data_IF_191205894760
#
_entry.id   IF_191205894760
#
_cell.length_a   1.000
_cell.length_b   1.000
_cell.length_c   1.000
_cell.angle_alpha   90.00
_cell.angle_beta   90.00
_cell.angle_gamma   90.00
#
_symmetry.space_group_name_H-M   'P 1'
#
loop_
_entity.id
_entity.type
_entity.pdbx_description
1 polymer ?
#
# COMPACT_ATOMS: atom_id res chain seq x y z
N UNK A 1 -31.29 -11.85 20.57
CA UNK A 1 -31.29 -11.80 18.88
C UNK A 1 -30.30 -10.93 18.34
N UNK A 2 -29.86 -9.68 19.56
CA UNK A 2 -28.93 -8.62 19.44
C UNK A 2 -27.78 -9.45 19.08
N UNK A 3 -27.24 -10.39 19.88
CA UNK A 3 -25.66 -11.07 19.79
C UNK A 3 -26.09 -11.59 18.57
N UNK A 4 -26.51 -12.24 18.04
CA UNK A 4 -26.61 -13.38 16.58
C UNK A 4 -26.45 -12.32 15.76
N UNK A 5 -27.47 -11.18 15.84
CA UNK A 5 -27.15 -10.02 14.84
C UNK A 5 -25.87 -9.12 14.42
N UNK A 6 -25.31 -9.07 15.88
CA UNK A 6 -23.77 -8.68 15.92
C UNK A 6 -22.61 -9.78 15.74
N UNK A 7 -22.79 -10.69 15.50
CA UNK A 7 -22.15 -12.30 15.20
C UNK A 7 -22.50 -12.22 13.63
N UNK A 8 -23.52 -12.17 13.19
CA UNK A 8 -23.63 -12.25 11.81
C UNK A 8 -23.11 -10.42 11.30
N UNK A 9 -23.22 -9.87 11.76
CA UNK A 9 -22.39 -7.80 11.41
C UNK A 9 -21.12 -8.42 10.94
N UNK A 10 -20.32 -9.06 12.47
CA UNK A 10 -18.71 -9.16 12.40
C UNK A 10 -18.31 -10.54 11.23
N UNK A 11 -19.43 -11.14 10.92
CA UNK A 11 -19.08 -12.47 9.65
C UNK A 11 -19.60 -11.82 8.24
N UNK A 12 -20.25 -10.87 8.35
CA UNK A 12 -20.56 -10.40 6.74
C UNK A 12 -19.95 -8.90 6.95
N UNK A 13 -18.97 -8.69 7.41
CA UNK A 13 -18.56 -7.31 7.22
C UNK A 13 -16.85 -7.75 8.44
N UNK A 14 -16.18 -8.57 7.62
CA UNK A 14 -14.92 -8.95 8.13
C UNK A 14 -14.19 -7.43 8.18
N UNK A 15 -14.11 -6.80 7.39
CA UNK A 15 -13.37 -5.17 7.44
C UNK A 15 -13.31 -4.12 8.00
N UNK A 16 -14.77 -4.27 8.93
CA UNK A 16 -15.27 -3.49 9.28
C UNK A 16 -14.95 -3.06 10.90
N UNK A 17 -14.41 -2.15 11.41
CA UNK A 17 -13.99 -2.04 13.23
C UNK A 17 -13.29 -2.83 13.65
N UNK A 18 -12.56 -3.62 12.57
CA UNK A 18 -10.92 -4.88 13.83
C UNK A 18 -9.99 -3.79 12.79
N UNK A 19 -9.26 -3.77 14.25
CA UNK A 19 -7.57 -2.86 14.14
C UNK A 19 -6.68 -4.28 14.22
N UNK A 20 -6.91 -5.02 12.59
CA UNK A 20 -5.84 -5.85 11.78
C UNK A 20 -4.84 -4.55 12.07
N UNK A 21 -3.81 -5.21 12.47
CA UNK A 21 -2.25 -4.70 12.25
C UNK A 21 -1.61 -5.19 11.94
N UNK A 22 -0.73 -5.14 10.75
CA UNK A 22 0.51 -5.88 10.21
C UNK A 22 1.42 -6.41 11.79
N UNK A 23 1.80 -7.62 11.76
CA UNK A 23 2.46 -8.16 12.83
C UNK A 23 4.25 -7.50 12.83
N UNK A 24 4.15 -6.06 12.72
CA UNK A 24 5.27 -5.44 12.71
C UNK A 24 6.54 -6.48 13.47
N UNK A 25 6.46 -6.90 14.36
CA UNK A 25 7.37 -8.20 14.81
C UNK A 25 8.60 -9.37 14.40
N UNK A 26 7.25 -9.53 13.00
CA UNK A 26 8.01 -10.11 12.19
C UNK A 26 9.62 -9.42 11.28
N UNK A 27 9.57 -8.12 11.53
CA UNK A 27 10.37 -7.34 10.35
C UNK A 27 11.37 -7.15 11.75
N UNK A 28 11.72 -7.87 12.64
CA UNK A 28 12.69 -7.49 13.97
C UNK A 28 14.17 -8.15 13.93
N UNK A 29 15.29 -7.84 13.72
CA UNK A 29 16.52 -8.53 14.14
C UNK A 29 16.34 -9.72 14.79
N UNK A 30 15.54 -9.28 16.13
CA UNK A 30 16.07 -10.22 17.27
C UNK A 30 14.96 -11.65 17.28
N UNK A 31 14.01 -11.34 15.98
CA UNK A 31 12.98 -12.69 15.37
C UNK A 31 13.45 -13.90 15.19
N UNK A 32 13.38 -14.88 15.58
CA UNK A 32 13.67 -16.68 14.56
C UNK A 32 12.80 -15.91 13.53
N UNK A 33 13.77 -16.63 12.30
CA UNK A 33 12.94 -16.27 10.91
C UNK A 33 12.11 -14.85 10.66
N UNK A 34 13.22 -13.59 10.93
CA UNK A 34 12.23 -12.59 10.83
C UNK A 34 12.31 -11.78 9.16
N UNK A 35 11.87 -11.01 8.67
CA UNK A 35 11.11 -11.07 7.48
C UNK A 35 12.02 -9.79 7.06
N UNK A 36 12.87 -9.83 7.95
CA UNK A 36 14.06 -8.33 7.29
C UNK A 36 14.55 -8.97 5.81
N UNK A 37 14.64 -8.03 4.77
CA UNK A 37 15.74 -8.26 3.59
C UNK A 37 17.04 -7.87 3.99
N UNK A 38 17.89 -8.49 3.65
CA UNK A 38 19.28 -8.09 3.57
C UNK A 38 19.51 -7.33 2.69
N UNK A 39 20.58 -6.49 3.42
CA UNK A 39 21.40 -5.44 1.94
C UNK A 39 22.14 -6.55 0.86
N UNK A 40 22.57 -5.96 -0.51
CA UNK A 40 23.65 -6.77 -0.86
C UNK A 40 25.03 -5.78 -0.40
N UNK A 41 26.07 -6.43 0.00
CA UNK A 41 27.25 -5.84 0.43
C UNK A 41 26.83 -5.50 1.82
N UNK A 42 28.07 -5.34 1.67
CA UNK A 42 28.30 -3.96 3.18
C UNK A 42 27.15 -2.67 3.31
N UNK A 43 26.84 -1.90 4.39
CA UNK A 43 26.40 -0.54 4.32
C UNK A 43 26.80 0.17 3.79
N UNK A 44 26.22 1.02 2.40
CA UNK A 44 27.16 1.95 2.31
C UNK A 44 27.01 3.35 2.99
N UNK A 45 26.42 3.53 4.38
CA UNK A 45 26.45 4.50 4.91
C UNK A 45 25.67 3.98 6.03
N UNK A 46 26.03 4.78 7.29
CA UNK A 46 25.37 4.03 8.75
C UNK A 46 25.51 5.54 9.38
N UNK A 47 24.12 5.11 10.52
CA UNK A 47 24.10 5.88 11.17
C UNK A 47 24.03 5.41 12.59
N UNK A 48 24.70 6.16 13.35
CA UNK A 48 25.31 5.63 14.97
C UNK A 48 24.65 7.00 16.18
N UNK A 49 23.91 7.57 15.36
CA UNK A 49 23.37 8.87 16.15
C UNK A 49 22.38 9.63 15.52
N UNK A 50 21.45 10.48 15.61
CA UNK A 50 20.29 11.23 15.18
C UNK A 50 19.81 10.45 13.45
N UNK A 51 19.21 9.16 14.32
CA UNK A 51 18.50 8.68 13.50
C UNK A 51 17.47 9.07 12.76
N UNK A 52 16.97 8.92 11.14
CA UNK A 52 15.78 9.90 11.06
C UNK A 52 14.36 8.92 11.60
N UNK A 53 13.63 9.47 11.90
CA UNK A 53 12.21 9.00 12.29
C UNK A 53 11.70 8.77 11.12
N UNK A 54 11.20 7.41 10.47
CA UNK A 54 10.88 6.37 9.90
C UNK A 54 9.09 6.22 9.84
N UNK A 55 8.46 6.87 9.33
CA UNK A 55 6.81 6.39 9.68
C UNK A 55 6.27 5.86 7.73
N UNK A 56 5.45 5.02 8.11
CA UNK A 56 4.30 5.42 6.35
C UNK A 56 3.35 4.02 6.16
N UNK A 57 3.03 3.95 4.57
CA UNK A 57 2.35 2.87 4.28
C UNK A 57 2.39 1.47 4.57
N UNK A 58 1.19 0.93 5.67
CA UNK A 58 1.71 -0.88 5.60
C UNK A 58 2.70 -1.53 4.89
N UNK A 59 1.90 -1.29 3.40
CA UNK A 59 2.97 -1.73 2.23
C UNK A 59 3.95 -1.76 2.12
N UNK A 60 4.46 -0.20 2.34
CA UNK A 60 6.18 0.27 2.62
C UNK A 60 6.84 -0.17 3.51
N UNK A 61 6.51 -0.88 4.91
CA UNK A 61 6.85 -1.45 6.30
C UNK A 61 7.86 -1.98 5.71
N UNK A 62 7.71 -3.18 4.68
CA UNK A 62 8.89 -4.10 4.72
C UNK A 62 10.40 -3.69 4.16
N UNK A 63 10.12 -2.23 3.00
CA UNK A 63 11.09 -1.47 2.73
C UNK A 63 12.33 -0.87 3.74
N UNK A 64 11.28 0.48 4.38
CA UNK A 64 12.22 1.42 5.18
C UNK A 64 12.32 -0.06 6.73
N UNK A 65 11.43 -0.80 7.19
CA UNK A 65 12.11 -1.18 8.38
C UNK A 65 13.51 -2.50 8.14
N UNK A 66 13.70 -2.90 6.75
CA UNK A 66 14.48 -3.40 6.32
C UNK A 66 15.93 -2.03 5.85
N UNK A 67 15.79 -1.18 5.72
CA UNK A 67 16.84 -0.19 5.62
C UNK A 67 17.11 0.53 7.33
N UNK A 68 16.54 0.30 7.72
CA UNK A 68 16.28 1.10 9.43
C UNK A 68 17.38 -0.31 10.08
N UNK A 69 17.64 -1.48 10.51
CA UNK A 69 17.88 -2.23 10.73
C UNK A 69 19.11 -2.43 10.13
N UNK A 70 19.39 -2.90 8.56
CA UNK A 70 20.56 -2.75 8.13
C UNK A 70 21.60 -1.25 8.04
N UNK A 71 20.72 -0.39 8.44
CA UNK A 71 21.69 0.85 8.20
C UNK A 71 22.17 1.19 9.75
N UNK A 72 21.45 1.17 10.39
CA UNK A 72 21.93 1.64 11.93
C UNK A 72 22.70 0.78 12.74
N UNK A 73 23.45 1.25 13.89
CA UNK A 73 24.21 0.58 14.56
C UNK A 73 23.19 0.70 15.61
N UNK A 74 22.25 -0.24 16.39
CA UNK A 74 21.47 0.19 17.57
C UNK A 74 22.03 -0.37 18.82
N UNK A 75 22.33 0.97 20.18
CA UNK A 75 22.43 0.39 21.42
C UNK A 75 21.49 -0.24 22.08
N UNK A 76 21.60 -1.40 23.29
CA UNK A 76 21.05 -2.08 23.89
C UNK A 76 19.84 -1.66 24.35
N UNK A 77 19.80 -0.40 24.49
CA UNK A 77 18.71 0.45 25.43
C UNK A 77 17.96 1.25 24.52
N UNK A 78 18.48 1.13 23.31
CA UNK A 78 17.71 1.82 22.35
C UNK A 78 16.18 1.42 21.75
N UNK A 79 15.31 3.07 22.26
CA UNK A 79 13.85 2.41 21.80
C UNK A 79 13.72 2.91 20.17
N UNK A 80 13.44 1.44 19.77
CA UNK A 80 13.53 1.47 18.38
C UNK A 80 12.02 2.18 17.45
N UNK A 81 10.94 2.02 18.48
CA UNK A 81 9.41 2.67 18.25
C UNK A 81 10.22 4.24 18.44
N UNK A 82 10.85 4.77 18.61
CA UNK A 82 10.80 6.22 18.37
C UNK A 82 11.45 6.19 17.15
N UNK A 83 11.88 5.77 16.37
CA UNK A 83 12.15 6.20 15.46
C UNK A 83 11.77 5.22 14.27
N UNK A 84 11.06 3.84 14.14
CA UNK A 84 10.63 3.09 13.28
C UNK A 84 9.10 2.64 13.68
N UNK A 85 8.23 3.23 12.88
CA UNK A 85 6.79 3.27 13.33
C UNK A 85 5.77 2.56 11.80
N UNK A 86 4.83 2.26 12.05
CA UNK A 86 3.98 1.87 10.71
C UNK A 86 2.26 2.73 11.63
N UNK A 87 2.47 3.68 11.43
CA UNK A 87 1.03 4.58 11.50
C UNK A 87 0.10 4.35 10.12
N UNK A 88 0.25 3.96 9.25
CA UNK A 88 -0.03 3.85 8.35
C UNK A 88 -0.51 5.19 7.34
N UNK A 89 -0.93 5.28 5.92
CA UNK A 89 -0.43 7.02 5.15
C UNK A 89 -1.22 8.11 5.84
N UNK A 90 -1.92 7.45 6.54
CA UNK A 90 -3.15 8.99 6.92
C UNK A 90 -2.02 9.60 7.51
N UNK A 91 -1.96 9.10 9.23
CA UNK A 91 -1.47 9.49 10.05
C UNK A 91 0.54 9.37 9.93
N UNK A 92 0.72 8.65 9.23
CA UNK A 92 1.99 9.45 8.88
C UNK A 92 1.59 10.77 8.15
N UNK A 93 1.28 10.64 6.74
CA UNK A 93 1.14 12.69 7.04
C UNK A 93 0.81 13.31 7.62
N UNK A 94 -0.05 12.86 8.59
CA UNK A 94 -0.57 14.17 9.76
C UNK A 94 1.34 14.51 10.93
N UNK A 95 2.17 13.28 10.91
CA UNK A 95 3.11 13.15 12.06
C UNK A 95 4.42 13.71 10.80
N UNK A 96 4.73 13.70 9.54
CA UNK A 96 5.55 14.42 9.17
C UNK A 96 5.26 15.77 9.02
N UNK A 97 3.59 16.51 8.38
CA UNK A 97 3.32 17.79 8.85
C UNK A 97 3.79 18.19 10.25
N UNK A 98 3.13 18.06 11.36
CA UNK A 98 3.58 18.07 12.55
C UNK A 98 5.03 18.17 13.00
N UNK A 99 6.01 17.52 12.54
CA UNK A 99 6.93 17.09 12.80
C UNK A 99 7.61 16.48 13.57
N UNK A 100 6.70 14.67 13.87
CA UNK A 100 6.93 13.68 14.46
C UNK A 100 7.88 12.83 13.51
N UNK A 101 7.41 12.68 12.55
CA UNK A 101 8.24 11.63 11.57
C UNK A 101 9.69 13.06 10.84
N UNK A 102 10.51 12.13 10.09
CA UNK A 102 11.16 12.62 8.90
C UNK A 102 11.69 12.43 8.00
N UNK A 103 10.89 11.11 7.74
CA UNK A 103 10.58 10.70 6.56
C UNK A 103 9.14 9.60 6.73
N UNK A 104 8.59 9.69 5.52
CA UNK A 104 7.21 8.99 5.47
C UNK A 104 7.19 8.04 3.92
N UNK A 105 7.02 7.10 4.23
CA UNK A 105 6.96 6.14 3.14
C UNK A 105 5.69 5.38 2.58
N UNK A 106 5.21 6.23 1.45
CA UNK A 106 3.86 6.22 1.34
C UNK A 106 3.73 6.29 -0.44
N UNK A 107 2.39 5.87 -0.92
CA UNK A 107 1.55 6.31 -2.27
C UNK A 107 1.84 8.49 -2.18
N UNK A 108 0.94 8.54 -3.42
CA UNK A 108 0.74 9.95 -3.71
C UNK A 108 -0.02 10.84 -2.83
N UNK A 109 -0.17 11.72 -2.05
CA UNK A 109 -0.91 12.15 -1.25
C UNK A 109 -2.03 12.94 -1.66
N UNK A 110 -3.39 12.68 -1.16
CA UNK A 110 -4.47 13.48 -1.17
C UNK A 110 -4.73 14.93 -1.11
N UNK A 111 -5.61 15.42 -2.21
CA UNK A 111 -5.83 16.88 -2.05
C UNK A 111 -5.97 17.14 -0.39
N UNK A 112 -6.87 16.51 0.56
CA UNK A 112 -6.78 16.86 1.80
C UNK A 112 -5.37 17.16 2.30
N UNK A 113 -4.56 15.61 2.20
CA UNK A 113 -3.55 15.96 2.58
C UNK A 113 -2.43 17.23 2.42
N UNK A 114 -2.16 17.37 1.19
CA UNK A 114 -2.02 18.62 0.38
C UNK A 114 -1.96 19.75 1.10
N UNK A 115 -3.81 19.94 0.97
CA UNK A 115 -4.06 21.43 1.87
C UNK A 115 -3.68 21.43 3.37
N UNK A 116 -3.85 20.41 3.94
CA UNK A 116 -3.17 20.12 5.22
C UNK A 116 -1.84 20.93 5.81
N UNK A 117 -0.91 20.11 4.81
CA UNK A 117 0.33 20.68 4.15
C UNK A 117 1.06 22.46 4.33
N UNK A 118 -0.06 22.57 3.39
CA UNK A 118 -0.31 24.16 3.16
C UNK A 118 -0.75 25.20 4.25
N UNK A 119 -2.03 24.50 4.77
CA UNK A 119 -2.55 25.28 5.51
C UNK A 119 -1.41 25.42 7.61
N UNK A 120 -0.66 24.50 7.22
CA UNK A 120 0.26 24.63 8.76
C UNK A 120 1.50 25.06 8.11
N UNK A 121 1.65 25.35 6.73
CA UNK A 121 2.99 26.33 6.48
C UNK A 121 3.98 25.21 5.78
N UNK A 122 3.73 24.23 5.65
CA UNK A 122 4.96 23.02 5.78
C UNK A 122 4.65 22.57 4.31
N UNK A 123 6.08 22.83 3.87
CA UNK A 123 6.61 22.21 2.14
C UNK A 123 6.68 21.29 2.43
N UNK A 124 6.26 20.07 1.42
CA UNK A 124 6.65 18.69 1.71
C UNK A 124 7.17 18.41 -0.06
N UNK A 125 8.52 17.83 0.55
CA UNK A 125 9.06 17.28 -0.93
C UNK A 125 8.77 15.52 -0.87
N UNK A 126 8.55 15.34 -2.36
CA UNK A 126 8.18 13.95 -2.95
C UNK A 126 9.33 13.86 -3.49
N UNK A 127 10.09 12.51 -3.46
CA UNK A 127 10.98 11.56 -4.15
C UNK A 127 10.86 9.93 -4.32
N UNK A 128 10.31 9.87 -5.75
CA UNK A 128 10.11 8.52 -6.19
C UNK A 128 11.25 7.89 -5.76
N UNK A 129 10.81 6.77 -5.63
CA UNK A 129 12.45 5.32 -4.90
C UNK A 129 11.79 4.15 -5.55
N UNK A 130 10.48 3.68 -5.85
CA UNK A 130 9.72 2.47 -6.35
C UNK A 130 8.82 2.82 -7.36
N UNK A 131 8.59 1.68 -8.05
CA UNK A 131 7.01 1.40 -8.77
C UNK A 131 6.59 0.40 -7.64
N UNK A 132 5.27 -0.08 -8.13
CA UNK A 132 4.42 -0.84 -8.06
C UNK A 132 3.23 -0.69 -8.64
N UNK A 133 2.76 -1.52 -8.54
CA UNK A 133 1.11 -1.78 -9.82
C UNK A 133 -0.23 -1.55 -8.19
N UNK A 134 -1.15 -0.56 -9.03
CA UNK A 134 -2.42 -0.58 -8.33
C UNK A 134 -3.09 -1.55 -8.87
N UNK A 135 -4.08 -2.72 -8.31
CA UNK A 135 -4.26 -4.18 -8.74
C UNK A 135 -5.72 -4.13 -7.99
N UNK A 136 -6.87 -4.59 -9.29
CA UNK A 136 -8.12 -4.86 -8.52
C UNK A 136 -7.92 -6.40 -8.22
N UNK A 137 -8.64 -6.98 -7.35
CA UNK A 137 -8.70 -8.23 -6.77
C UNK A 137 -9.95 -8.65 -6.68
N UNK A 138 -10.31 -9.81 -7.19
CA UNK A 138 -11.44 -10.75 -7.02
C UNK A 138 -11.08 -11.99 -6.86
N UNK A 139 -12.34 -12.71 -6.03
CA UNK A 139 -12.48 -14.25 -5.91
C UNK A 139 -11.50 -15.24 -7.13
N UNK A 140 -10.74 -16.30 -6.17
CA UNK A 140 -10.12 -16.95 -7.22
C UNK A 140 -11.52 -17.43 -8.70
N UNK A 141 -12.38 -17.74 -7.92
CA UNK A 141 -13.43 -18.87 -8.45
C UNK A 141 -14.27 -18.09 -9.34
N UNK A 142 -14.20 -16.01 -9.85
CA UNK A 142 -14.50 -15.69 -10.45
C UNK A 142 -14.14 -15.77 -11.66
N UNK A 143 -15.15 -16.07 -13.09
CA UNK A 143 -14.56 -16.10 -14.11
C UNK A 143 -13.72 -15.30 -14.89
N UNK A 144 -14.14 -14.52 -14.50
CA UNK A 144 -13.50 -13.09 -14.89
C UNK A 144 -11.89 -12.59 -14.67
N UNK A 145 -10.95 -12.56 -15.49
CA UNK A 145 -9.65 -12.63 -15.70
C UNK A 145 -8.94 -11.55 -16.24
N UNK A 146 -9.64 -10.55 -16.72
CA UNK A 146 -9.23 -9.42 -17.36
C UNK A 146 -10.46 -8.01 -17.30
N UNK A 147 -10.30 -7.00 -17.12
CA UNK A 147 -11.26 -5.83 -17.50
C UNK A 147 -10.22 -4.53 -18.17
N UNK A 148 -11.30 -3.95 -19.13
CA UNK A 148 -10.63 -2.74 -19.28
C UNK A 148 -10.62 -1.40 -18.47
N UNK A 149 -9.65 -0.48 -18.91
CA UNK A 149 -9.77 0.44 -17.91
C UNK A 149 -11.18 1.27 -17.71
N UNK A 150 -12.15 1.34 -18.80
CA UNK A 150 -13.35 1.52 -18.79
C UNK A 150 -14.23 0.64 -18.02
N UNK A 151 -14.60 -0.68 -18.58
CA UNK A 151 -14.97 -1.21 -17.48
C UNK A 151 -14.82 -1.50 -15.99
N UNK A 152 -13.30 -1.35 -15.73
CA UNK A 152 -13.71 -0.86 -14.35
C UNK A 152 -13.87 0.70 -13.39
N UNK A 153 -13.81 1.79 -14.38
CA UNK A 153 -14.81 3.04 -14.28
C UNK A 153 -15.87 2.89 -14.20
N UNK A 154 -16.19 1.92 -15.21
CA UNK A 154 -18.22 1.69 -15.37
C UNK A 154 -18.51 0.79 -14.18
N UNK A 155 -17.82 0.02 -13.58
CA UNK A 155 -18.25 -1.00 -12.51
C UNK A 155 -18.12 0.18 -11.03
N UNK A 156 -16.88 0.91 -10.81
CA UNK A 156 -16.62 1.59 -9.80
C UNK A 156 -17.95 2.77 -9.64
N UNK A 157 -18.58 3.36 -10.94
CA UNK A 157 -19.42 4.26 -11.08
C UNK A 157 -21.04 3.76 -10.91
N UNK A 158 -21.02 2.53 -10.79
CA UNK A 158 -22.39 2.25 -11.00
C UNK A 158 -23.14 2.04 -12.20
N UNK A 159 -22.44 2.13 -13.45
CA UNK A 159 -22.86 2.31 -14.81
C UNK A 159 -23.12 0.35 -15.26
N UNK A 160 -21.84 -0.27 -15.05
CA UNK A 160 -22.01 -1.87 -14.91
C UNK A 160 -22.21 -2.40 -13.18
N UNK A 161 -23.72 -3.04 -13.57
CA UNK A 161 -23.51 -3.78 -11.68
C UNK A 161 -23.95 -4.99 -11.72
N UNK A 162 -23.72 -6.04 -13.18
CA UNK A 162 -23.42 -7.18 -12.86
C UNK A 162 -22.54 -7.94 -13.95
N UNK A 163 -21.80 -8.74 -13.27
CA UNK A 163 -20.47 -9.53 -13.88
C UNK A 163 -21.09 -9.93 -15.44
N UNK A 164 -22.38 -10.55 -15.51
CA UNK A 164 -22.43 -10.95 -16.87
C UNK A 164 -22.13 -10.14 -17.93
N UNK A 165 -22.14 -8.31 -17.65
CA UNK A 165 -21.99 -7.44 -18.32
C UNK A 165 -20.07 -7.88 -19.08
N UNK A 166 -19.07 -8.35 -18.24
CA UNK A 166 -18.04 -8.90 -18.48
C UNK A 166 -17.75 -9.78 -18.73
N UNK A 167 -18.75 -10.52 -18.87
CA UNK A 167 -18.19 -12.11 -19.11
C UNK A 167 -17.81 -12.58 -18.07
N UNK A 168 -18.58 -12.59 -16.90
CA UNK A 168 -18.85 -13.59 -15.52
C UNK A 168 -19.80 -14.00 -15.97
N UNK A 169 -20.43 -14.44 -14.40
CA UNK A 169 -21.46 -15.18 -14.18
C UNK A 169 -22.97 -14.16 -13.70
N UNK A 170 -24.27 -14.61 -13.93
CA UNK A 170 -24.83 -13.36 -13.37
C UNK A 170 -25.87 -13.26 -12.35
N UNK A 171 -24.77 -12.65 -12.43
CA UNK A 171 -24.59 -12.29 -10.23
C UNK A 171 -24.14 -10.38 -10.54
N UNK A 172 -24.74 -9.79 -9.26
CA UNK A 172 -24.55 -8.42 -9.43
C UNK A 172 -23.02 -8.23 -8.54
N UNK A 173 -22.48 -7.63 -8.68
CA UNK A 173 -21.33 -6.72 -8.70
C UNK A 173 -21.30 -6.35 -7.05
N UNK A 174 -20.55 -6.27 -6.11
CA UNK A 174 -20.38 -6.13 -5.30
C UNK A 174 -19.01 -5.36 -4.93
N UNK A 175 -19.04 -4.05 -5.02
CA UNK A 175 -17.80 -2.95 -4.93
C UNK A 175 -17.24 -2.51 -3.09
N UNK A 176 -16.26 -2.91 -3.31
CA UNK A 176 -15.62 -2.79 -1.74
C UNK A 176 -14.94 -1.57 -2.12
N UNK A 177 -15.06 -0.45 -1.14
CA UNK A 177 -13.91 0.83 -1.18
C UNK A 177 -12.88 0.85 -0.20
N UNK A 178 -12.26 1.85 -0.26
CA UNK A 178 -11.12 2.15 1.29
C UNK A 178 -11.59 3.42 1.66
N UNK A 179 -11.34 4.04 3.08
CA UNK A 179 -11.65 5.21 3.49
C UNK A 179 -10.99 6.25 2.77
N UNK A 180 -11.41 7.37 2.94
CA UNK A 180 -10.48 8.79 2.12
C UNK A 180 -9.69 8.62 3.06
N UNK A 181 -8.55 9.72 2.16
CA UNK A 181 -7.45 9.55 2.32
C UNK A 181 -6.25 8.26 3.10
N UNK A 182 -6.75 7.25 2.73
CA UNK A 182 -6.15 6.01 2.26
C UNK A 182 -5.14 6.08 1.20
N UNK A 183 -3.90 5.51 1.48
CA UNK A 183 -3.40 5.32 -0.24
C UNK A 183 -3.40 4.62 -1.02
N UNK A 184 -4.57 3.59 -1.21
CA UNK A 184 -5.36 3.25 -2.13
C UNK A 184 -6.44 3.85 -2.30
N UNK A 185 -7.16 4.60 -1.68
CA UNK A 185 -8.55 5.00 -2.23
C UNK A 185 -8.00 6.39 -3.07
N UNK A 186 -6.95 7.20 -2.60
CA UNK A 186 -6.36 8.38 -3.16
C UNK A 186 -5.67 8.14 -4.95
N UNK A 187 -5.18 6.89 -4.93
CA UNK A 187 -4.67 6.83 -6.12
C UNK A 187 -5.95 6.27 -6.90
N UNK A 188 -7.31 5.36 -6.90
CA UNK A 188 -8.46 4.78 -7.08
C UNK A 188 -8.59 6.24 -7.47
N UNK A 189 -8.99 7.23 -7.04
CA UNK A 189 -9.73 8.42 -6.95
C UNK A 189 -8.80 9.00 -8.11
N UNK A 190 -7.75 9.38 -7.83
CA UNK A 190 -6.83 10.12 -8.87
C UNK A 190 -6.75 9.49 -10.47
N UNK A 191 -6.06 8.31 -10.31
CA UNK A 191 -5.73 7.74 -11.49
C UNK A 191 -6.78 7.13 -12.34
N UNK A 192 -7.78 6.13 -11.71
CA UNK A 192 -8.43 5.31 -11.92
C UNK A 192 -9.85 5.80 -12.79
N UNK A 193 -9.97 6.73 -11.69
CA UNK A 193 -11.68 7.12 -12.00
C UNK A 193 -11.32 8.55 -12.16
N UNK A 194 -10.51 9.19 -11.97
CA UNK A 194 -10.03 10.26 -12.75
C UNK A 194 -11.31 11.26 -12.47
N UNK A 195 -12.44 12.23 -12.69
CA UNK A 195 -13.63 12.99 -12.81
C UNK A 195 -14.30 12.41 -13.32
N UNK A 196 -14.57 10.60 -13.03
CA UNK A 196 -15.24 9.94 -13.05
C UNK A 196 -15.61 9.85 -11.55
N UNK A 197 -17.38 9.85 -11.14
CA UNK A 197 -17.60 9.99 -9.65
C UNK A 197 -17.65 8.72 -9.30
N UNK A 198 -17.21 8.02 -8.12
CA UNK A 198 -17.56 6.88 -7.99
C UNK A 198 -19.23 6.72 -7.34
N UNK A 199 -19.77 5.45 -6.98
CA UNK A 199 -21.04 5.24 -6.13
C UNK A 199 -20.27 5.45 -4.62
N UNK A 200 -21.56 6.13 -4.08
CA UNK A 200 -21.33 6.10 -2.52
C UNK A 200 -21.43 4.42 -2.23
N UNK A 201 -20.16 4.04 -1.32
CA UNK A 201 -20.62 2.31 -0.58
C UNK A 201 -21.45 2.69 0.59
N UNK A 202 -22.04 1.53 0.86
CA UNK A 202 -22.74 1.21 1.73
C UNK A 202 -21.64 1.17 2.96
N UNK A 203 -22.27 1.68 4.39
CA UNK A 203 -21.13 1.42 5.34
C UNK A 203 -20.28 0.01 5.68
N UNK A 204 -21.14 -0.82 5.09
CA UNK A 204 -20.95 -2.12 4.85
C UNK A 204 -19.47 -2.71 3.93
N UNK A 205 -19.31 -1.85 3.07
CA UNK A 205 -18.66 -1.88 1.31
C UNK A 205 -16.84 -1.36 2.09
N UNK A 206 -16.82 -0.32 3.16
CA UNK A 206 -15.62 -0.10 3.16
C UNK A 206 -14.94 -0.93 4.01
N UNK A 207 -13.69 -1.20 3.78
CA UNK A 207 -12.67 -1.84 4.27
C UNK A 207 -11.57 -0.81 4.80
N UNK A 208 -11.92 -0.88 6.18
CA UNK A 208 -10.81 0.49 7.14
C UNK A 208 -9.42 0.10 6.81
N UNK A 209 -8.82 -1.36 6.18
CA UNK A 209 -7.64 -2.26 6.24
C UNK A 209 -7.42 -2.56 4.91
N UNK A 210 -6.28 -2.91 4.64
CA UNK A 210 -5.97 -3.40 3.16
C UNK A 210 -6.21 -4.63 3.64
N UNK A 211 -5.30 -5.49 4.51
CA UNK A 211 -5.93 -7.17 5.04
C UNK A 211 -7.64 -6.83 4.91
N UNK A 212 -8.46 -6.45 5.29
CA UNK A 212 -9.80 -6.27 5.61
C UNK A 212 -10.19 -6.33 3.64
N UNK A 213 -9.75 -5.68 2.68
CA UNK A 213 -10.19 -5.69 1.81
C UNK A 213 -9.94 -7.02 1.08
N UNK A 214 -8.70 -7.55 0.97
CA UNK A 214 -8.25 -8.93 0.74
C UNK A 214 -9.23 -10.33 1.17
N UNK A 215 -9.33 -10.01 2.39
CA UNK A 215 -10.45 -11.21 3.47
C UNK A 215 -12.25 -10.88 2.62
N UNK A 216 -12.51 -9.59 2.37
CA UNK A 216 -13.77 -9.61 1.95
C UNK A 216 -13.74 -9.87 0.94
N UNK A 217 -12.97 -9.33 -0.44
CA UNK A 217 -12.90 -10.34 -1.22
C UNK A 217 -12.82 -12.02 -1.53
N UNK A 218 -12.26 -12.55 -0.72
CA UNK A 218 -11.45 -14.24 -0.55
C UNK A 218 -12.95 -14.89 0.38
N UNK A 219 -14.01 -13.98 0.95
CA UNK A 219 -14.39 -14.48 1.73
C UNK A 219 -16.01 -14.57 1.72
N UNK A 220 -16.55 -13.14 0.82
CA UNK A 220 -17.59 -12.16 0.39
C UNK A 220 -18.72 -12.96 0.45
N UNK A 221 -19.57 -13.46 1.35
CA UNK A 221 -21.08 -14.42 1.54
C UNK A 221 -20.48 -15.64 0.32
N UNK A 222 -19.71 -16.35 0.23
CA UNK A 222 -19.60 -16.96 -0.67
C UNK A 222 -19.86 -17.10 -2.08
N UNK A 223 -20.05 -15.60 -2.43
CA UNK A 223 -20.98 -15.75 -4.01
C UNK A 223 -19.78 -15.53 -5.34
N UNK A 224 -18.64 -14.92 -4.58
CA UNK A 224 -17.77 -14.92 -5.61
C UNK A 224 -18.10 -13.82 -6.39
N UNK A 225 -18.16 -12.49 -6.01
CA UNK A 225 -19.14 -11.25 -6.92
C UNK A 225 -18.66 -10.18 -6.28
N UNK A 226 -17.82 -9.89 -5.49
CA UNK A 226 -16.92 -8.83 -4.76
C UNK A 226 -15.61 -8.56 -5.63
N UNK A 227 -15.26 -7.27 -5.96
CA UNK A 227 -14.08 -6.61 -6.30
C UNK A 227 -14.22 -5.46 -5.59
N UNK A 228 -12.22 -5.97 -5.49
CA UNK A 228 -11.55 -4.47 -4.51
C UNK A 228 -10.47 -4.22 -5.26
N UNK A 229 -9.46 -3.11 -4.26
CA UNK A 229 -8.73 -2.89 -5.25
C UNK A 229 -7.82 -2.83 -3.91
N UNK A 230 -6.34 -2.65 -4.54
CA UNK A 230 -4.96 -2.34 -3.09
C UNK A 230 -3.74 -2.63 -4.32
N UNK A 231 -2.28 -2.59 -3.52
CA UNK A 231 -1.31 -2.49 -3.89
C UNK A 231 -0.60 -4.42 -4.61
N UNK A 232 0.26 -4.27 -5.42
CA UNK A 232 0.52 -5.48 -5.80
C UNK A 232 1.25 -6.38 -5.26
N UNK A 233 2.20 -5.53 -4.19
CA UNK A 233 2.75 -6.42 -3.35
C UNK A 233 2.28 -6.51 -1.65
N UNK A 234 1.46 -6.23 -1.36
CA UNK A 234 0.44 -6.33 -0.14
C UNK A 234 -0.05 -7.10 -0.46
N UNK A 235 -0.72 -7.73 -2.08
CA UNK A 235 -1.48 -8.92 -1.97
C UNK A 235 -0.93 -10.07 -2.60
N UNK A 236 0.55 -10.07 -3.18
CA UNK A 236 1.13 -10.77 -3.62
C UNK A 236 1.99 -12.01 -2.63
N UNK A 237 2.78 -10.27 -1.55
CA UNK A 237 3.72 -10.72 -0.93
C UNK A 237 3.59 -10.62 1.04
N UNK A 238 2.89 -9.81 1.17
CA UNK A 238 2.54 -9.71 2.59
C UNK A 238 0.95 -10.22 2.92
N UNK A 239 0.28 -10.32 2.00
CA UNK A 239 -0.88 -10.90 2.94
C UNK A 239 -1.50 -11.82 1.26
N UNK A 240 -0.97 -12.77 1.04
CA UNK A 240 -1.14 -13.47 0.04
C UNK A 240 -2.01 -14.40 0.28
N UNK A 241 -3.36 -14.16 -0.31
CA UNK A 241 -4.74 -15.41 -0.71
C UNK A 241 -4.62 -15.86 -1.47
N UNK A 242 -4.72 -17.47 -1.04
CA UNK A 242 -4.63 -18.34 -2.31
C UNK A 242 -7.05 -18.18 -3.24
N UNK A 243 -7.69 -17.90 -2.32
CA UNK A 243 -8.80 -17.55 -2.97
C UNK A 243 -9.30 -15.94 -3.14
N UNK A 244 -8.43 -15.29 -4.02
CA UNK A 244 -8.08 -14.39 -4.55
C UNK A 244 -7.21 -14.14 -5.82
N UNK A 245 -7.97 -13.48 -7.01
CA UNK A 245 -7.12 -13.50 -7.77
C UNK A 245 -6.75 -12.19 -8.51
N UNK A 246 -5.63 -11.07 -9.02
CA UNK A 246 -5.24 -10.39 -9.56
C UNK A 246 -5.68 -10.01 -10.82
N UNK A 247 -6.74 -9.50 -11.44
CA UNK A 247 -7.39 -8.78 -12.68
C UNK A 247 -5.86 -8.87 -13.86
N UNK A 248 -6.19 -9.02 -14.64
CA UNK A 248 -5.85 -7.64 -16.01
C UNK A 248 -6.09 -7.21 -16.23
N UNK A 249 -5.51 -5.66 -16.68
CA UNK A 249 -6.15 -4.38 -17.00
C UNK A 249 -5.82 -4.22 -18.25
N UNK A 250 -6.72 -4.04 -19.37
CA UNK A 250 -6.61 -4.26 -21.40
C UNK A 250 -5.84 -5.94 -21.14
N UNK A 251 -6.17 -6.79 -21.16
CA UNK A 251 -5.16 -8.13 -20.98
C UNK A 251 -3.85 -7.50 -20.30
N UNK A 252 -3.53 -6.73 -20.07
CA UNK A 252 -2.11 -6.79 -19.47
C UNK A 252 -1.75 -7.24 -17.83
N UNK A 253 -1.33 -8.35 -17.26
CA UNK A 253 -0.91 -8.89 -16.05
C UNK A 253 -0.13 -7.60 -15.58
N UNK A 254 -0.39 -7.40 -14.13
CA UNK A 254 0.70 -6.45 -13.15
C UNK A 254 2.20 -7.68 -12.75
N UNK A 255 2.36 -7.43 -13.86
CA UNK A 255 3.55 -8.40 -13.48
C UNK A 255 5.17 -7.49 -13.37
N UNK A 256 6.04 -7.98 -12.77
CA UNK A 256 7.67 -6.80 -12.24
C UNK A 256 7.65 -6.15 -13.77
N UNK A 257 7.55 -7.08 -14.66
CA UNK A 257 8.33 -6.93 -15.79
C UNK A 257 7.12 -5.58 -16.81
N UNK A 258 6.07 -5.81 -16.78
CA UNK A 258 5.04 -5.04 -17.23
C UNK A 258 4.87 -3.63 -16.53
N UNK A 259 5.57 -3.74 -14.94
CA UNK A 259 5.65 -2.54 -14.67
C UNK A 259 6.90 -1.77 -14.78
N UNK A 260 7.77 -2.73 -14.71
CA UNK A 260 8.95 -2.30 -14.95
C UNK A 260 8.72 -1.45 -16.30
N UNK A 261 8.28 -1.96 -17.25
CA UNK A 261 8.41 -1.14 -19.05
C UNK A 261 7.15 -0.09 -19.19
N UNK A 262 6.42 -0.25 -17.97
CA UNK A 262 5.28 0.94 -18.21
C UNK A 262 4.03 0.12 -18.85
N UNK A 263 3.86 -0.79 -19.47
CA UNK A 263 2.69 -1.70 -20.33
C UNK A 263 1.39 -1.58 -18.94
N UNK A 264 1.81 -2.20 -18.03
CA UNK A 264 0.36 -2.40 -17.34
C UNK A 264 -0.04 -0.74 -16.56
N UNK A 265 -1.21 -0.37 -17.48
CA UNK A 265 -1.69 0.54 -17.46
C UNK A 265 -1.78 1.51 -15.45
N UNK A 266 -1.92 0.94 -14.69
CA UNK A 266 -1.79 1.35 -13.66
C UNK A 266 -0.69 1.39 -12.53
N UNK A 267 0.30 1.60 -13.02
CA UNK A 267 1.90 1.64 -12.32
C UNK A 267 1.96 2.92 -11.52
N UNK A 268 2.19 3.17 -10.24
CA UNK A 268 2.08 3.91 -9.31
C UNK A 268 3.56 3.94 -8.74
N UNK A 269 4.25 5.27 -8.57
CA UNK A 269 5.49 5.37 -8.06
C UNK A 269 5.09 5.93 -6.50
N UNK A 270 5.96 5.13 -5.61
CA UNK A 270 5.49 5.42 -4.11
C UNK A 270 7.33 6.45 -3.75
N UNK A 271 6.51 7.00 -2.78
CA UNK A 271 7.30 8.55 -2.44
C UNK A 271 8.08 7.65 -0.98
N UNK A 272 9.28 8.75 -1.22
CA UNK A 272 9.59 9.18 0.33
C UNK A 272 9.29 11.05 -0.04
N UNK A 273 8.34 11.23 1.41
CA UNK A 273 8.06 12.50 1.78
C UNK A 273 9.06 12.68 2.90
N UNK A 274 9.39 13.98 2.83
CA UNK A 274 10.28 14.70 3.67
C UNK A 274 9.71 16.70 3.91
N UNK A 275 9.79 17.03 4.49
CA UNK A 275 10.01 18.25 4.75
C UNK A 275 11.28 18.77 3.79
N UNK A 276 11.18 20.50 4.02
CA UNK A 276 12.21 21.06 2.96
C UNK A 276 13.52 21.18 3.92
N UNK A 277 13.16 21.78 4.98
CA UNK A 277 14.13 21.92 6.16
C UNK A 277 14.75 20.36 6.53
N UNK A 278 14.72 19.31 5.89
CA UNK A 278 15.35 18.07 6.37
C UNK A 278 16.67 17.92 7.19
N UNK A 279 17.23 17.19 7.94
CA UNK A 279 18.16 17.15 8.51
C UNK A 279 19.23 16.82 7.63
N UNK A 280 20.45 16.98 7.56
CA UNK A 280 21.66 15.83 6.89
C UNK A 280 21.59 14.71 6.77
N UNK A 281 21.15 13.44 8.00
CA UNK A 281 20.87 12.37 8.43
C UNK A 281 19.77 11.89 7.23
N UNK A 282 19.02 12.49 7.50
CA UNK A 282 17.77 12.28 6.53
C UNK A 282 17.65 12.88 5.18
N UNK A 283 18.47 13.67 4.82
CA UNK A 283 19.05 13.67 3.22
C UNK A 283 19.98 12.42 3.05
N UNK A 284 21.06 12.27 3.91
CA UNK A 284 21.39 11.09 3.69
C UNK A 284 21.23 9.67 3.49
N UNK A 285 19.84 9.58 3.96
CA UNK A 285 18.89 8.38 4.01
C UNK A 285 18.23 8.10 2.59
N UNK A 286 17.52 9.53 2.14
CA UNK A 286 16.76 9.76 0.96
C UNK A 286 18.00 9.37 -0.07
N UNK A 287 18.77 10.26 -0.19
CA UNK A 287 19.99 9.82 -1.51
C UNK A 287 20.79 8.58 -1.20
N UNK A 288 21.09 7.51 -0.18
CA UNK A 288 20.76 6.41 -0.26
C UNK A 288 19.97 5.37 -0.83
N UNK A 289 18.05 5.62 -0.73
CA UNK A 289 17.45 4.84 -1.61
C UNK A 289 17.83 4.92 -2.74
N UNK A 290 18.54 5.80 -3.47
CA UNK A 290 18.61 6.34 -4.70
C UNK A 290 19.67 6.05 -5.51
N UNK A 291 20.19 4.89 -4.44
CA UNK A 291 21.47 4.34 -4.89
C UNK A 291 21.50 3.02 -5.60
N UNK A 292 22.49 2.13 -6.15
CA UNK A 292 22.46 0.94 -6.79
C UNK A 292 22.07 0.24 -5.60
N UNK A 293 22.82 0.41 -4.21
CA UNK A 293 22.23 -0.62 -3.10
C UNK A 293 20.76 -0.06 -2.75
N UNK A 294 20.36 0.82 -2.08
CA UNK A 294 18.81 0.97 -2.44
C UNK A 294 18.14 0.52 -2.83
N UNK A 295 18.40 1.07 -4.41
CA UNK A 295 17.98 0.17 -5.18
C UNK A 295 17.72 -1.16 -5.31
N UNK A 296 18.78 -2.12 -5.10
CA UNK A 296 18.48 -3.42 -4.72
C UNK A 296 17.51 -3.60 -3.68
N UNK A 297 17.45 -3.09 -2.49
CA UNK A 297 17.18 -3.51 -1.42
C UNK A 297 15.38 -3.35 -1.99
N UNK A 298 15.26 -2.60 -2.68
CA UNK A 298 13.53 -2.31 -3.38
C UNK A 298 13.29 -3.50 -3.78
N UNK A 299 14.53 -3.63 -5.01
CA UNK A 299 13.86 -4.70 -5.91
C UNK A 299 13.97 -6.55 -4.97
N UNK A 300 14.82 -6.75 -3.77
CA UNK A 300 14.98 -7.92 -3.10
C UNK A 300 13.35 -7.98 -2.09
N UNK A 301 13.05 -6.57 -1.10
CA UNK A 301 11.63 -6.58 -1.26
C UNK A 301 10.56 -7.12 -2.26
N UNK A 302 11.03 -6.91 -3.34
CA UNK A 302 9.57 -7.69 -3.94
C UNK A 302 9.15 -5.81 -5.03
N UNK A 303 9.42 -5.17 -5.05
CA UNK A 303 9.20 -3.58 -5.75
C UNK A 303 9.93 -3.73 -7.05
N UNK A 304 9.84 -2.98 -7.27
CA UNK A 304 10.41 -2.53 -9.03
C UNK A 304 11.25 -1.31 -8.60
N UNK A 305 12.34 -1.42 -8.95
CA UNK A 305 13.02 -0.36 -8.98
C UNK A 305 13.30 0.92 -9.93
N UNK A 306 13.59 2.03 -9.06
CA UNK A 306 13.47 3.39 -10.51
C UNK A 306 14.59 3.54 -11.12
N UNK A 307 15.48 2.95 -10.22
CA UNK A 307 17.25 3.12 -11.33
C UNK A 307 17.99 1.93 -10.87
N UNK A 308 19.26 2.03 -11.29
CA UNK A 308 19.80 0.58 -11.64
C UNK A 308 20.24 0.19 -9.86
N UNK A 309 20.00 -1.34 -10.17
CA UNK A 309 20.53 -2.18 -9.01
C UNK A 309 21.83 -2.78 -9.53
N UNK A 310 22.42 -2.96 -7.91
CA UNK A 310 23.75 -4.03 -7.67
C UNK A 310 23.74 -5.15 -8.57
N UNK A 311 24.77 -5.63 -9.36
CA UNK A 311 24.59 -6.91 -9.92
C UNK A 311 25.45 -7.83 -9.13
#
# INVERSE_FOLDING_TARGET
VAGYQAYLYKQLNPGVGVRENIDTWAWRPDKLNNQLTPLRGKPQIQFTQNWPRLDGATAAYPIYASAFYALSVIPEDFHVWDYLDNSRTQEAYNKIVNGDADIIFVAQPSDGQKKRAEKSGVTLLYTPFAREAFVFIVNADNPVNSLTEQQVRDIFSGAITNWRTVGGNDQEIQTWQRPEDSGSQTVMQSQVMKNVRMISPQETEVASMMEGMIKVVAEYRNTNNAIGYTFRYYATQMNADKNIKLLAINGIAPTAENIRNGKYPYVVDAFMVTRDNMTSETQKLVEWFLTPQGQSLVEDVGYVPLYPTMK
#
